data_IF_794330306754
#
_entry.id   IF_794330306754
#
_cell.length_a   1.000
_cell.length_b   1.000
_cell.length_c   1.000
_cell.angle_alpha   90.00
_cell.angle_beta   90.00
_cell.angle_gamma   90.00
#
_symmetry.space_group_name_H-M   'P 1'
#
loop_
_entity.id
_entity.type
_entity.pdbx_description
1 polymer ?
#
# COMPACT_ATOMS: atom_id res chain seq x y z
N UNK A 1 54.18 78.51 9.75
CA UNK A 1 54.07 77.54 9.52
C UNK A 1 52.22 77.30 9.62
N UNK A 2 51.28 77.62 10.42
CA UNK A 2 50.12 77.63 10.49
C UNK A 2 49.46 78.95 9.69
N UNK A 3 50.33 80.23 9.07
CA UNK A 3 50.27 80.95 8.28
C UNK A 3 50.17 80.38 6.71
N UNK A 4 50.78 79.80 6.32
CA UNK A 4 51.43 79.41 5.18
C UNK A 4 50.17 78.27 4.56
N UNK A 5 50.47 77.24 5.58
CA UNK A 5 48.84 76.25 5.57
C UNK A 5 47.32 76.91 4.98
N UNK A 6 47.21 77.95 5.97
CA UNK A 6 45.66 78.81 5.30
C UNK A 6 46.34 79.34 4.50
N UNK A 7 47.16 79.58 3.91
CA UNK A 7 46.77 80.64 2.09
C UNK A 7 47.03 79.05 1.20
N UNK A 8 47.45 78.25 1.61
CA UNK A 8 47.06 77.06 0.59
C UNK A 8 45.96 76.46 0.90
N UNK A 9 45.03 76.67 1.96
CA UNK A 9 43.81 75.96 1.61
C UNK A 9 42.31 76.93 1.85
N UNK A 10 42.97 78.80 1.19
CA UNK A 10 42.64 79.07 0.39
C UNK A 10 42.10 79.80 -0.47
N UNK A 11 43.10 78.78 -1.20
CA UNK A 11 43.64 79.53 -2.57
C UNK A 11 42.80 78.15 -3.46
N UNK A 12 41.81 78.93 -4.37
CA UNK A 12 41.13 78.64 -4.86
C UNK A 12 41.28 77.18 -6.16
N UNK A 13 42.84 77.00 -6.60
CA UNK A 13 43.03 76.13 -7.16
C UNK A 13 42.88 74.50 -6.13
N UNK A 14 43.76 74.93 -5.61
CA UNK A 14 44.22 74.05 -3.80
C UNK A 14 42.38 73.23 -3.77
N UNK A 15 41.74 74.11 -3.24
CA UNK A 15 40.17 73.51 -3.17
C UNK A 15 39.14 72.83 -4.27
N UNK A 16 39.89 73.17 -5.47
CA UNK A 16 39.08 72.34 -6.82
C UNK A 16 40.09 71.05 -6.83
N UNK A 17 41.06 70.91 -6.66
CA UNK A 17 41.98 69.57 -6.90
C UNK A 17 41.63 68.91 -5.61
N UNK A 18 41.30 69.15 -4.44
CA UNK A 18 41.13 68.49 -3.57
C UNK A 18 39.43 68.05 -3.75
N UNK A 19 38.47 68.32 -3.99
CA UNK A 19 37.58 68.30 -4.28
C UNK A 19 36.93 67.41 -5.60
N UNK A 20 37.76 67.82 -7.00
CA UNK A 20 37.90 66.73 -7.47
C UNK A 20 38.77 65.21 -7.16
N UNK A 21 39.57 65.45 -6.53
CA UNK A 21 39.73 64.20 -5.88
C UNK A 21 39.22 63.11 -5.18
N UNK A 22 38.30 63.93 -3.77
CA UNK A 22 36.82 63.42 -3.52
C UNK A 22 36.40 62.77 -4.52
N UNK A 23 35.67 63.49 -5.70
CA UNK A 23 34.56 63.23 -6.17
C UNK A 23 35.38 62.16 -7.53
N UNK A 24 36.53 61.49 -7.95
CA UNK A 24 37.06 60.90 -8.71
C UNK A 24 37.35 59.49 -7.80
N UNK A 25 37.59 60.09 -6.57
CA UNK A 25 37.63 58.08 -5.28
C UNK A 25 36.14 57.83 -5.08
N UNK A 26 35.11 58.82 -5.25
CA UNK A 26 33.88 58.12 -5.03
C UNK A 26 33.35 57.67 -6.06
N UNK A 27 33.27 58.26 -6.98
CA UNK A 27 33.35 57.61 -8.80
C UNK A 27 34.16 55.71 -8.18
N UNK A 28 35.28 55.79 -8.34
CA UNK A 28 35.86 54.45 -8.34
C UNK A 28 35.42 53.51 -7.09
N UNK A 29 35.04 54.47 -6.22
CA UNK A 29 34.57 53.23 -4.98
C UNK A 29 32.88 52.80 -5.31
N UNK A 30 32.50 53.34 -5.85
CA UNK A 30 30.58 53.26 -6.50
C UNK A 30 30.76 52.08 -7.40
N UNK A 31 31.73 52.73 -8.09
CA UNK A 31 31.92 51.49 -9.63
C UNK A 31 32.21 49.70 -9.20
N UNK A 32 33.30 50.05 -8.07
CA UNK A 32 33.80 48.97 -7.26
C UNK A 32 32.76 48.41 -6.74
N UNK A 33 31.92 48.97 -5.77
CA UNK A 33 30.95 48.14 -5.34
C UNK A 33 29.80 47.47 -5.75
N UNK A 34 29.61 47.97 -7.53
CA UNK A 34 28.79 47.61 -7.95
C UNK A 34 28.95 45.96 -8.32
N UNK A 35 30.78 45.54 -8.66
CA UNK A 35 31.17 44.60 -8.97
C UNK A 35 31.23 43.28 -7.61
N UNK A 36 30.95 43.48 -6.53
CA UNK A 36 30.92 43.14 -5.44
C UNK A 36 29.91 42.49 -5.24
N UNK A 37 28.43 42.98 -5.93
CA UNK A 37 27.29 41.86 -5.71
C UNK A 37 27.48 40.65 -6.10
N UNK A 38 27.23 39.70 -4.80
CA UNK A 38 27.17 38.48 -4.95
C UNK A 38 26.19 38.14 -5.28
N UNK A 39 25.84 36.73 -6.02
CA UNK A 39 25.34 35.84 -6.99
C UNK A 39 24.45 35.45 -6.02
N UNK A 40 22.96 36.07 -5.60
CA UNK A 40 22.01 36.07 -5.14
C UNK A 40 21.06 34.74 -5.81
N UNK A 41 21.23 34.82 -7.14
CA UNK A 41 20.21 34.03 -8.00
C UNK A 41 20.69 32.25 -8.14
N UNK A 42 22.07 31.98 -8.30
CA UNK A 42 22.88 30.61 -7.65
C UNK A 42 22.24 30.41 -6.42
N UNK A 43 21.96 30.77 -5.36
CA UNK A 43 21.30 30.57 -4.20
C UNK A 43 20.06 30.51 -4.13
N UNK A 44 19.35 31.13 -4.88
CA UNK A 44 17.80 31.06 -5.02
C UNK A 44 17.46 30.02 -5.45
N UNK A 45 17.81 29.70 -6.97
CA UNK A 45 18.14 28.58 -7.67
C UNK A 45 17.92 26.80 -7.20
N UNK A 46 18.97 27.34 -6.29
CA UNK A 46 19.87 26.05 -5.70
C UNK A 46 18.29 25.83 -4.20
N UNK A 47 17.64 26.58 -3.73
CA UNK A 47 16.58 26.29 -2.88
C UNK A 47 15.54 25.89 -3.12
N UNK A 48 14.99 26.38 -4.60
CA UNK A 48 14.30 25.73 -5.36
C UNK A 48 14.19 24.24 -5.60
N UNK A 49 15.30 23.95 -5.85
CA UNK A 49 15.78 22.72 -6.50
C UNK A 49 15.69 22.20 -5.62
N UNK A 50 16.07 21.86 -4.18
CA UNK A 50 15.93 20.83 -2.89
C UNK A 50 14.75 21.25 -2.46
N UNK A 51 13.60 21.95 -2.76
CA UNK A 51 11.89 22.21 -2.15
C UNK A 51 12.05 20.88 -2.83
N UNK A 52 11.85 21.08 -4.66
CA UNK A 52 11.31 20.14 -5.78
C UNK A 52 12.02 18.72 -5.10
N UNK A 53 13.03 18.82 -4.91
CA UNK A 53 12.82 17.21 -4.72
C UNK A 53 12.14 16.72 -3.54
N UNK A 54 12.52 17.75 -2.30
CA UNK A 54 11.68 17.12 -1.37
C UNK A 54 10.14 16.89 -2.02
N UNK A 55 9.83 17.72 -2.86
CA UNK A 55 8.18 17.30 -3.03
C UNK A 55 8.31 15.75 -3.65
N UNK A 56 9.50 16.06 -4.67
CA UNK A 56 9.42 14.72 -5.25
C UNK A 56 9.53 13.35 -4.65
N UNK A 57 10.14 12.96 -3.54
CA UNK A 57 10.73 12.47 -2.29
C UNK A 57 9.31 12.30 -1.57
N UNK A 58 8.60 12.86 -1.43
CA UNK A 58 7.32 12.69 -0.40
C UNK A 58 6.42 12.28 -0.95
N UNK A 59 6.26 12.61 -2.78
CA UNK A 59 4.64 11.93 -3.61
C UNK A 59 5.84 10.36 -3.75
N UNK A 60 7.17 10.32 -4.09
CA UNK A 60 7.58 8.96 -3.88
C UNK A 60 7.38 7.73 -3.23
N UNK A 61 7.48 8.22 -2.08
CA UNK A 61 7.25 7.65 -0.57
C UNK A 61 5.44 7.23 -0.50
N UNK A 62 4.98 8.43 -0.93
CA UNK A 62 3.49 8.50 -1.01
C UNK A 62 2.99 7.32 -1.67
N UNK A 63 3.55 6.93 -2.87
CA UNK A 63 2.98 6.36 -4.05
C UNK A 63 3.44 4.34 -3.48
N UNK A 64 4.89 4.42 -2.79
CA UNK A 64 4.92 3.22 -2.26
C UNK A 64 4.31 2.88 -1.38
N UNK A 65 4.05 3.56 -0.47
CA UNK A 65 3.07 3.22 0.61
C UNK A 65 1.26 3.19 0.55
N UNK A 66 1.00 4.09 -0.82
CA UNK A 66 -0.55 3.36 -1.56
C UNK A 66 -0.37 2.27 -2.56
N UNK A 67 0.57 2.22 -3.12
CA UNK A 67 1.09 0.65 -3.94
C UNK A 67 0.98 -0.40 -3.22
N UNK A 68 1.36 -0.79 -1.91
CA UNK A 68 1.53 -1.48 -0.93
C UNK A 68 -0.22 -1.95 -0.50
N UNK A 69 -0.80 -0.75 -0.10
CA UNK A 69 -2.42 -1.05 0.05
C UNK A 69 -3.08 -1.62 -1.26
N UNK A 70 -3.03 -1.73 -2.56
CA UNK A 70 -3.61 -1.39 -3.74
C UNK A 70 -3.38 -2.67 -4.63
N UNK A 71 -2.69 -3.96 -3.97
CA UNK A 71 -2.46 -4.74 -4.88
C UNK A 71 -3.90 -5.17 -5.69
N UNK A 72 -3.38 -5.39 -7.16
CA UNK A 72 -4.34 -5.71 -7.93
C UNK A 72 -4.37 -7.52 -8.00
N UNK A 73 -3.90 -7.84 -6.96
CA UNK A 73 -3.44 -9.19 -7.22
C UNK A 73 -4.13 -9.90 -6.32
N UNK A 74 -5.19 -10.25 -6.48
CA UNK A 74 -5.76 -11.40 -4.86
C UNK A 74 -5.16 -12.01 -4.77
N UNK A 75 -4.37 -11.59 -3.35
CA UNK A 75 -3.45 -12.72 -2.13
C UNK A 75 -4.52 -12.92 -1.18
N UNK A 76 -4.22 -13.97 -1.19
CA UNK A 76 -4.68 -14.74 0.42
C UNK A 76 -4.48 -13.77 2.07
N UNK A 77 -5.57 -13.54 2.54
CA UNK A 77 -5.28 -13.14 3.73
C UNK A 77 -4.08 -13.71 4.42
N UNK A 78 -3.27 -12.95 5.11
CA UNK A 78 -2.06 -12.88 5.44
C UNK A 78 -1.95 -14.48 7.02
N UNK A 79 -3.44 -14.29 7.67
CA UNK A 79 -3.86 -15.08 8.48
C UNK A 79 -4.49 -16.51 8.33
N UNK A 80 -5.16 -16.51 7.32
CA UNK A 80 -5.19 -17.69 6.34
C UNK A 80 -4.03 -18.44 6.09
N UNK A 81 -3.41 -18.02 5.35
CA UNK A 81 -2.31 -18.44 4.72
C UNK A 81 -1.12 -19.13 5.71
N UNK A 82 -0.51 -18.69 7.01
CA UNK A 82 -0.13 -18.67 8.39
C UNK A 82 -0.91 -20.42 8.86
N UNK A 83 -2.40 -20.04 9.56
CA UNK A 83 -3.23 -21.35 9.12
C UNK A 83 -2.77 -22.54 8.81
N UNK A 84 -3.28 -22.15 7.47
CA UNK A 84 -2.81 -23.47 6.11
C UNK A 84 -1.33 -23.85 6.37
N UNK A 85 -0.56 -23.11 5.85
CA UNK A 85 1.14 -23.52 6.39
C UNK A 85 1.67 -24.15 8.20
N UNK A 86 0.67 -23.35 8.62
CA UNK A 86 1.60 -24.33 10.02
C UNK A 86 1.01 -25.82 10.19
N UNK A 87 -0.54 -25.53 9.76
CA UNK A 87 -1.16 -27.24 9.71
C UNK A 87 -1.28 -27.69 8.88
N UNK A 88 -0.32 -27.65 7.75
CA UNK A 88 0.39 -28.35 6.68
C UNK A 88 -0.90 -28.56 5.99
N UNK A 89 -1.69 -28.00 6.00
CA UNK A 89 -3.07 -28.61 5.00
C UNK A 89 -3.21 -28.48 4.00
N UNK A 90 -2.31 -28.28 2.99
CA UNK A 90 -1.95 -28.94 1.86
C UNK A 90 -1.29 -30.04 1.10
N UNK A 91 -0.69 -30.70 2.44
CA UNK A 91 -0.48 -32.25 2.55
C UNK A 91 -1.75 -33.10 3.02
N UNK A 92 -2.49 -32.59 4.06
CA UNK A 92 -3.48 -33.36 4.43
C UNK A 92 -4.84 -33.43 3.84
N UNK A 93 -5.15 -32.22 3.25
CA UNK A 93 -6.60 -31.92 2.87
C UNK A 93 -6.33 -31.62 1.48
N UNK A 94 -5.29 -31.55 0.78
CA UNK A 94 -5.41 -31.02 -0.90
C UNK A 94 -5.64 -32.58 -1.28
N UNK A 95 -6.54 -32.83 -2.08
CA UNK A 95 -6.55 -33.91 -3.25
C UNK A 95 -6.07 -33.23 -4.41
N UNK A 96 -5.20 -34.30 -5.43
CA UNK A 96 -4.21 -33.85 -6.45
C UNK A 96 -5.39 -33.21 -7.25
N UNK A 97 -6.56 -33.65 -7.12
CA UNK A 97 -7.42 -32.85 -8.59
C UNK A 97 -8.16 -31.43 -8.08
N UNK A 98 -7.64 -31.04 -6.76
CA UNK A 98 -8.31 -29.49 -6.10
C UNK A 98 -8.19 -28.64 -6.77
N UNK A 99 -7.07 -28.28 -7.25
CA UNK A 99 -6.17 -27.65 -7.85
C UNK A 99 -7.19 -27.34 -9.73
N UNK A 100 -7.18 -28.55 -10.07
CA UNK A 100 -8.24 -28.65 -11.23
C UNK A 100 -9.25 -28.43 -11.33
N UNK A 101 -10.56 -28.77 -10.19
CA UNK A 101 -11.88 -28.22 -9.83
C UNK A 101 -11.78 -27.03 -9.33
N UNK A 102 -11.08 -26.03 -8.90
CA UNK A 102 -11.02 -25.05 -8.32
C UNK A 102 -10.70 -24.18 -9.74
N UNK A 103 -10.08 -24.43 -10.28
CA UNK A 103 -9.53 -24.04 -11.47
C UNK A 103 -10.47 -23.82 -12.61
N UNK A 104 -11.62 -24.65 -12.46
CA UNK A 104 -13.04 -25.03 -13.48
C UNK A 104 -14.06 -24.08 -13.00
N UNK A 105 -13.70 -23.87 -11.28
CA UNK A 105 -14.70 -23.34 -11.03
C UNK A 105 -14.76 -21.36 -11.00
N UNK A 106 -13.25 -21.10 -12.43
CA UNK A 106 -12.83 -19.82 -12.41
C UNK A 106 -11.79 -19.25 -11.36
N UNK A 107 -11.63 -20.23 -10.32
CA UNK A 107 -10.83 -19.81 -9.38
C UNK A 107 -8.94 -20.03 -9.21
N UNK A 108 -8.39 -18.96 -10.24
CA UNK A 108 -7.11 -19.36 -10.63
C UNK A 108 -5.87 -18.32 -9.41
N UNK A 109 -4.96 -18.94 -9.16
CA UNK A 109 -3.55 -18.95 -8.34
C UNK A 109 -3.95 -19.34 -7.33
N UNK A 110 -3.14 -19.02 -5.98
CA UNK A 110 -2.51 -19.58 -4.82
C UNK A 110 -3.95 -18.90 -3.65
N UNK A 111 -4.51 -18.07 -3.62
CA UNK A 111 -5.53 -17.43 -2.48
C UNK A 111 -6.74 -18.23 -2.74
N UNK A 112 -7.39 -18.76 -4.11
CA UNK A 112 -8.35 -19.68 -3.21
C UNK A 112 -8.11 -21.07 -2.69
N UNK A 113 -6.82 -21.31 -3.48
CA UNK A 113 -6.76 -22.49 -2.91
C UNK A 113 -6.41 -22.66 -1.10
N UNK A 114 -6.10 -21.61 -0.85
CA UNK A 114 -5.49 -21.64 0.79
C UNK A 114 -7.29 -20.95 1.10
N UNK A 115 -7.84 -20.24 0.92
CA UNK A 115 -8.89 -19.92 1.59
C UNK A 115 -10.08 -21.50 1.26
N UNK A 116 -10.01 -22.30 0.58
CA UNK A 116 -10.71 -23.27 0.26
C UNK A 116 -10.26 -24.34 1.67
N UNK A 117 -8.98 -25.03 1.45
CA UNK A 117 -8.34 -25.81 2.54
C UNK A 117 -8.25 -24.61 4.09
N UNK A 118 -8.73 -23.79 4.11
CA UNK A 118 -9.15 -23.00 5.37
C UNK A 118 -10.15 -22.68 5.65
N UNK A 119 -11.08 -23.14 4.63
CA UNK A 119 -12.82 -23.38 5.28
C UNK A 119 -13.13 -24.74 5.47
N UNK A 120 -12.17 -25.98 4.45
CA UNK A 120 -12.44 -27.10 4.82
C UNK A 120 -12.11 -27.43 6.64
N UNK A 121 -11.18 -26.96 6.77
CA UNK A 121 -10.78 -26.86 8.54
C UNK A 121 -11.64 -26.12 9.41
N UNK A 122 -12.25 -25.08 8.75
CA UNK A 122 -12.38 -24.17 10.00
C UNK A 122 -14.24 -24.37 10.27
N UNK A 123 -14.96 -24.65 9.13
CA UNK A 123 -16.48 -25.02 8.78
C UNK A 123 -16.87 -25.81 9.80
N UNK A 124 -16.51 -27.30 9.97
CA UNK A 124 -16.89 -28.05 10.48
C UNK A 124 -16.49 -27.93 11.92
N UNK A 125 -15.41 -26.73 12.26
CA UNK A 125 -15.70 -26.48 13.70
C UNK A 125 -15.94 -25.42 14.26
N UNK A 126 -16.40 -24.81 13.37
CA UNK A 126 -17.49 -23.63 13.51
C UNK A 126 -19.53 -24.12 13.57
N UNK A 127 -19.32 -24.69 13.15
CA UNK A 127 -20.66 -25.72 12.90
C UNK A 127 -20.93 -26.72 13.78
N UNK A 128 -19.88 -27.02 14.05
CA UNK A 128 -19.51 -28.02 15.55
C UNK A 128 -20.05 -27.25 16.75
N UNK A 129 -19.50 -25.82 16.90
CA UNK A 129 -19.84 -25.29 18.58
C UNK A 129 -21.11 -24.61 18.33
N UNK A 130 -21.81 -24.09 16.73
CA UNK A 130 -23.26 -23.18 16.49
C UNK A 130 -23.52 -25.03 16.84
N UNK A 131 -23.93 -25.72 16.59
CA UNK A 131 -24.66 -26.88 16.90
C UNK A 131 -24.86 -27.15 18.09
N UNK A 132 -23.48 -27.22 19.24
CA UNK A 132 -23.36 -27.23 20.52
C UNK A 132 -24.52 -26.18 21.34
N UNK A 133 -24.24 -24.89 21.12
CA UNK A 133 -24.69 -23.99 21.58
C UNK A 133 -26.77 -24.02 21.12
N UNK A 134 -26.65 -24.09 20.03
CA UNK A 134 -28.64 -24.44 19.68
C UNK A 134 -28.51 -26.03 20.01
N UNK A 135 -28.40 -26.51 19.75
CA UNK A 135 -28.81 -27.72 21.01
C UNK A 135 -29.02 -27.69 22.29
N UNK A 136 -27.91 -27.35 22.67
CA UNK A 136 -27.96 -26.94 24.69
C UNK A 136 -28.58 -26.01 24.81
N UNK A 137 -28.26 -25.13 24.47
CA UNK A 137 -29.25 -23.52 24.79
C UNK A 137 -30.47 -23.50 24.18
N UNK A 138 -30.90 -23.94 22.96
CA UNK A 138 -32.01 -23.07 21.98
C UNK A 138 -33.30 -24.45 21.96
N UNK A 139 -32.39 -25.99 21.87
CA UNK A 139 -33.55 -26.67 21.29
C UNK A 139 -33.44 -27.39 22.56
N UNK A 140 -35.05 -27.56 22.74
CA UNK A 140 -35.26 -28.44 24.03
C UNK A 140 -35.42 -29.60 23.89
N UNK A 141 -34.33 -30.43 23.33
CA UNK A 141 -34.20 -31.71 23.22
C UNK A 141 -34.14 -32.67 24.10
N UNK A 142 -35.29 -33.51 24.99
CA UNK A 142 -35.25 -34.64 25.74
C UNK A 142 -34.27 -35.77 25.58
N UNK A 143 -33.05 -35.12 24.95
CA UNK A 143 -32.34 -36.75 24.73
C UNK A 143 -30.76 -36.10 25.82
N UNK A 144 -30.47 -37.53 26.15
CA UNK A 144 -29.08 -37.44 26.91
C UNK A 144 -28.13 -36.62 25.96
N UNK A 145 -27.39 -36.17 26.96
CA UNK A 145 -25.98 -35.21 26.58
C UNK A 145 -25.06 -36.20 25.05
N UNK A 146 -24.79 -37.26 25.22
CA UNK A 146 -23.84 -37.84 24.14
C UNK A 146 -24.62 -37.94 23.15
N UNK A 147 -25.54 -38.33 23.00
CA UNK A 147 -26.78 -38.21 21.85
C UNK A 147 -26.47 -36.62 21.40
N UNK A 148 -27.05 -35.23 22.09
CA UNK A 148 -26.86 -34.28 21.52
C UNK A 148 -25.47 -34.12 21.01
N UNK A 149 -24.70 -34.16 21.49
CA UNK A 149 -23.13 -34.62 20.91
C UNK A 149 -23.05 -35.09 19.40
N UNK A 150 -23.43 -36.42 19.58
CA UNK A 150 -23.12 -37.04 18.14
C UNK A 150 -24.24 -36.39 17.44
N UNK A 151 -25.04 -36.03 17.11
CA UNK A 151 -26.11 -34.86 16.26
C UNK A 151 -24.89 -33.43 16.05
N UNK A 152 -24.36 -33.05 16.91
CA UNK A 152 -23.34 -32.27 16.61
C UNK A 152 -22.09 -32.76 16.13
N UNK A 153 -21.70 -33.25 16.09
CA UNK A 153 -20.11 -34.15 15.33
C UNK A 153 -21.14 -34.54 14.04
N UNK A 154 -22.23 -35.35 13.61
CA UNK A 154 -22.92 -35.38 12.41
C UNK A 154 -22.80 -33.95 11.44
N UNK A 155 -23.83 -32.95 12.54
CA UNK A 155 -23.33 -31.80 11.79
C UNK A 155 -22.40 -31.09 11.02
N UNK A 156 -21.07 -30.99 11.93
CA UNK A 156 -19.99 -30.79 11.64
C UNK A 156 -19.11 -31.49 10.53
N UNK A 157 -19.39 -32.99 10.79
CA UNK A 157 -19.19 -33.88 9.21
C UNK A 157 -19.70 -33.47 8.12
N UNK A 158 -20.90 -32.59 8.29
CA UNK A 158 -21.58 -32.28 6.54
C UNK A 158 -20.94 -30.79 6.73
N UNK A 159 -20.39 -30.71 7.34
CA UNK A 159 -19.71 -29.05 7.46
C UNK A 159 -18.76 -29.30 6.60
N UNK A 160 -17.79 -30.06 6.94
CA UNK A 160 -16.57 -30.84 6.00
C UNK A 160 -16.89 -30.78 4.41
N UNK A 161 -18.06 -31.35 4.54
CA UNK A 161 -18.35 -31.07 2.62
C UNK A 161 -18.57 -30.29 2.14
N UNK A 162 -19.43 -29.49 2.54
CA UNK A 162 -19.67 -27.93 2.45
C UNK A 162 -18.88 -27.38 1.38
N UNK A 163 -17.53 -27.10 1.53
CA UNK A 163 -16.86 -26.68 0.80
C UNK A 163 -16.66 -27.38 -1.04
N UNK A 164 -16.92 -28.54 -0.80
CA UNK A 164 -16.64 -28.98 -2.00
C UNK A 164 -17.71 -29.31 -2.96
N UNK A 165 -19.57 -29.33 -2.01
CA UNK A 165 -20.26 -28.83 -2.73
C UNK A 165 -20.56 -27.68 -3.08
N UNK A 166 -19.83 -26.46 -2.73
CA UNK A 166 -20.12 -25.00 -2.98
C UNK A 166 -19.17 -25.16 -3.99
N UNK A 167 -17.82 -25.69 -4.19
CA UNK A 167 -17.38 -25.61 -5.55
C UNK A 167 -17.83 -26.52 -6.60
N UNK A 168 -18.12 -27.61 -6.60
CA UNK A 168 -19.19 -28.12 -7.68
C UNK A 168 -20.11 -26.77 -8.36
N UNK A 169 -21.35 -26.83 -7.26
CA UNK A 169 -22.69 -26.08 -7.47
C UNK A 169 -21.40 -24.39 -8.60
N UNK A 170 -20.95 -24.10 -8.05
CA UNK A 170 -19.77 -22.69 -9.13
C UNK A 170 -19.89 -23.72 -10.24
N UNK A 171 -19.02 -24.84 -10.34
CA UNK A 171 -18.91 -25.45 -11.79
C UNK A 171 -19.42 -25.51 -12.58
N UNK A 172 -20.71 -26.05 -11.63
CA UNK A 172 -22.18 -26.64 -12.84
C UNK A 172 -22.76 -25.30 -13.16
N UNK A 173 -23.13 -24.18 -12.13
CA UNK A 173 -23.30 -22.49 -12.81
C UNK A 173 -22.88 -22.55 -13.97
N UNK A 174 -21.03 -22.41 -14.03
CA UNK A 174 -20.57 -21.69 -15.21
C UNK A 174 -20.49 -22.81 -16.25
N UNK A 175 -20.45 -24.44 -16.20
CA UNK A 175 -21.12 -24.79 -17.65
C UNK A 175 -22.36 -24.45 -18.02
N UNK A 176 -23.67 -24.46 -17.24
CA UNK A 176 -25.04 -23.93 -17.98
C UNK A 176 -25.05 -22.64 -18.48
N UNK A 177 -24.23 -21.77 -17.95
CA UNK A 177 -23.79 -20.47 -18.37
C UNK A 177 -23.53 -20.48 -19.93
N UNK A 178 -22.11 -21.21 -19.71
CA UNK A 178 -21.67 -21.49 -20.96
C UNK A 178 -22.50 -22.21 -22.25
N UNK A 179 -23.13 -23.06 -22.05
CA UNK A 179 -23.55 -23.91 -22.40
C UNK A 179 -25.35 -23.05 -23.01
N UNK A 180 -25.74 -22.05 -22.47
CA UNK A 180 -26.79 -21.56 -22.80
C UNK A 180 -26.30 -20.50 -23.74
N UNK A 181 -25.38 -19.96 -23.84
CA UNK A 181 -24.36 -18.75 -24.30
C UNK A 181 -23.75 -19.35 -25.65
N UNK A 182 -23.43 -20.55 -25.68
CA UNK A 182 -23.20 -21.41 -26.94
C UNK A 182 -23.77 -22.91 -27.27
N UNK A 183 -25.14 -22.51 -27.34
CA UNK A 183 -25.86 -24.03 -27.86
C UNK A 183 -25.75 -24.78 -28.88
N UNK A 184 -25.22 -23.70 -30.01
CA UNK A 184 -24.99 -24.43 -31.06
C UNK A 184 -23.27 -24.60 -31.43
N UNK A 185 -22.14 -24.54 -30.50
CA UNK A 185 -21.19 -24.57 -30.82
C UNK A 185 -20.33 -25.39 -29.65
N UNK A 186 -21.12 -26.36 -28.90
CA UNK A 186 -20.81 -28.02 -27.78
C UNK A 186 -22.00 -28.75 -27.96
N UNK A 187 -22.89 -28.84 -29.23
CA UNK A 187 -23.38 -29.73 -30.00
C UNK A 187 -22.15 -31.04 -30.49
#
# INVERSE_FOLDING_TARGET
MLTTIYGYMTDPQVLFAVFAAIAVFATVVTIGQAFFERDRLAARIRSVALEREAIRARERARLVSKASRVSLRNEPKAYMRQIVEGFNLRKALADEGTVNRLRMAGYRGQAPLVVFLFARLVLPLVLFVVALVYIFALANLDQPPIIKILIALLVAYVGFYAPNLYVSNVISKRQQSIRRAWPDALD
#
